data_IF_389611091642
#
_entry.id   IF_389611091642
#
_cell.length_a   1.000
_cell.length_b   1.000
_cell.length_c   1.000
_cell.angle_alpha   90.00
_cell.angle_beta   90.00
_cell.angle_gamma   90.00
#
_symmetry.space_group_name_H-M   'P 1'
#
loop_
_entity.id
_entity.type
_entity.pdbx_description
1 polymer ?
#
# COMPACT_ATOMS: atom_id res chain seq x y z
N UNK A 1 -18.45 -10.86 11.13
CA UNK A 1 -18.45 -10.25 12.73
C UNK A 1 -16.63 -9.82 12.67
N UNK A 2 -16.21 -8.99 12.68
CA UNK A 2 -14.45 -8.84 12.54
C UNK A 2 -13.80 -9.21 13.91
N UNK A 3 -12.80 -9.71 13.58
CA UNK A 3 -11.76 -10.68 15.07
C UNK A 3 -11.57 -9.65 16.05
N UNK A 4 -12.06 -9.82 16.79
CA UNK A 4 -11.61 -8.90 18.25
C UNK A 4 -10.18 -8.78 18.13
N UNK A 5 -9.50 -10.08 18.16
CA UNK A 5 -7.91 -9.70 18.19
C UNK A 5 -7.92 -9.19 19.61
N UNK A 6 -8.38 -9.87 20.59
CA UNK A 6 -8.11 -9.30 22.10
C UNK A 6 -6.93 -10.02 23.01
N UNK A 7 -6.82 -11.98 22.28
CA UNK A 7 -6.01 -12.51 22.87
C UNK A 7 -4.16 -11.49 22.41
N UNK A 8 -4.38 -11.30 20.43
CA UNK A 8 -3.30 -10.92 20.19
C UNK A 8 -3.28 -9.38 20.75
N UNK A 9 -4.26 -8.38 20.97
CA UNK A 9 -3.43 -7.35 21.55
C UNK A 9 -3.14 -7.29 23.29
N UNK A 10 -3.79 -8.35 24.19
CA UNK A 10 -2.65 -8.76 25.07
C UNK A 10 -1.29 -9.37 25.15
N UNK A 11 -1.17 -10.01 23.86
CA UNK A 11 -0.07 -9.97 23.61
C UNK A 11 0.96 -8.95 23.23
N UNK A 12 0.90 -8.27 22.45
CA UNK A 12 1.26 -7.29 21.93
C UNK A 12 1.51 -6.38 23.28
N UNK A 13 0.58 -6.03 24.29
CA UNK A 13 0.95 -5.53 25.02
C UNK A 13 2.08 -5.78 26.54
N UNK A 14 1.55 -6.89 26.29
CA UNK A 14 2.68 -7.24 27.37
C UNK A 14 4.35 -7.69 26.44
N UNK A 15 4.11 -7.98 25.41
CA UNK A 15 5.76 -7.79 24.27
C UNK A 15 6.22 -6.37 24.51
N UNK A 16 5.36 -5.09 24.37
CA UNK A 16 5.55 -3.64 24.39
C UNK A 16 6.10 -3.55 25.70
N UNK A 17 5.59 -4.12 26.85
CA UNK A 17 5.94 -4.03 28.34
C UNK A 17 7.40 -4.24 28.36
N UNK A 18 7.58 -5.77 27.72
CA UNK A 18 9.10 -6.11 27.89
C UNK A 18 9.94 -5.56 26.95
N UNK A 19 9.77 -5.15 25.44
CA UNK A 19 10.74 -4.62 25.07
C UNK A 19 10.77 -3.01 25.67
N UNK A 20 10.00 -2.28 25.91
CA UNK A 20 10.07 -1.06 26.72
C UNK A 20 11.55 -1.30 27.67
N UNK A 21 11.13 -2.61 28.56
CA UNK A 21 12.33 -2.84 29.54
C UNK A 21 13.68 -2.96 28.65
N UNK A 22 14.06 -3.88 27.92
CA UNK A 22 14.67 -4.61 27.14
C UNK A 22 15.62 -3.81 26.33
N UNK A 23 15.08 -2.45 25.39
CA UNK A 23 15.21 -1.63 24.65
C UNK A 23 15.41 -0.32 24.61
N UNK A 24 14.78 0.39 25.96
CA UNK A 24 14.56 1.33 26.81
C UNK A 24 14.03 2.43 25.80
N UNK A 25 12.71 2.23 25.42
CA UNK A 25 11.81 2.46 24.68
C UNK A 25 11.28 3.97 25.29
N UNK A 26 11.65 5.15 25.09
CA UNK A 26 11.48 6.11 25.88
C UNK A 26 10.21 6.76 25.24
N UNK A 27 9.96 6.28 23.86
CA UNK A 27 8.23 6.94 23.31
C UNK A 27 7.08 5.97 24.62
N UNK A 28 7.30 5.39 25.21
CA UNK A 28 6.49 4.11 26.09
C UNK A 28 6.04 4.71 27.38
N UNK A 29 6.18 6.10 28.00
CA UNK A 29 6.40 6.35 29.39
C UNK A 29 5.41 5.74 30.15
N UNK A 30 4.58 5.61 29.57
CA UNK A 30 3.29 5.00 30.50
C UNK A 30 2.07 3.74 29.82
N UNK A 31 1.38 3.52 30.51
CA UNK A 31 0.64 2.04 30.52
C UNK A 31 -0.32 2.67 28.85
N UNK A 32 -0.79 3.67 28.57
CA UNK A 32 -1.43 4.31 27.98
C UNK A 32 -0.75 4.87 26.47
N UNK A 33 0.30 5.22 26.60
CA UNK A 33 1.19 5.07 25.12
C UNK A 33 1.27 3.58 24.73
N UNK A 34 1.84 2.60 26.05
CA UNK A 34 1.88 1.08 24.97
C UNK A 34 0.52 0.73 24.34
N UNK A 35 -0.61 0.92 25.48
CA UNK A 35 -1.94 0.84 24.70
C UNK A 35 -2.76 0.87 23.43
N UNK A 36 -2.29 2.24 23.37
CA UNK A 36 -2.50 2.98 22.05
C UNK A 36 -1.38 2.17 20.79
N UNK A 37 -0.65 2.35 21.33
CA UNK A 37 0.52 1.58 20.12
C UNK A 37 -0.06 -0.19 19.99
N UNK A 38 -0.42 -0.80 20.79
CA UNK A 38 -0.78 -2.28 20.92
C UNK A 38 -2.06 -2.05 20.10
N UNK A 39 -3.21 -1.32 20.23
CA UNK A 39 -4.48 -0.75 19.25
C UNK A 39 -3.80 -0.01 18.01
N UNK A 40 -2.81 0.19 17.64
CA UNK A 40 -2.36 0.74 16.19
C UNK A 40 -2.16 -0.28 15.11
N UNK A 41 -1.36 -1.53 15.80
CA UNK A 41 -0.49 -2.75 15.79
C UNK A 41 -2.14 -3.62 15.17
N UNK A 42 -3.49 -3.75 16.11
CA UNK A 42 -4.22 -4.21 15.97
C UNK A 42 -5.20 -3.69 14.63
N UNK A 43 -5.00 -2.57 14.67
CA UNK A 43 -5.52 -2.10 13.48
C UNK A 43 -5.10 -2.18 12.14
N UNK A 44 -3.94 -2.19 12.48
CA UNK A 44 -2.46 -2.64 10.93
C UNK A 44 -3.14 -3.90 10.62
N UNK A 45 -3.14 -4.63 11.78
CA UNK A 45 -3.53 -6.36 11.39
C UNK A 45 -4.47 -6.54 10.68
N UNK A 46 -5.74 -5.90 11.47
CA UNK A 46 -7.17 -6.23 11.14
C UNK A 46 -7.21 -5.56 9.20
N UNK A 47 -6.36 -4.92 8.72
CA UNK A 47 -6.45 -4.85 7.51
C UNK A 47 -5.73 -5.85 6.68
N UNK A 48 -4.69 -6.50 6.96
CA UNK A 48 -4.15 -7.44 6.13
C UNK A 48 -5.15 -8.82 6.35
N UNK A 49 -6.31 -9.20 7.63
CA UNK A 49 -7.38 -9.88 7.48
C UNK A 49 -8.31 -9.20 6.69
N UNK A 50 -8.25 -8.02 6.32
CA UNK A 50 -9.35 -7.54 5.15
C UNK A 50 -8.57 -8.35 4.03
N UNK A 51 -7.61 -7.90 3.48
CA UNK A 51 -7.07 -8.46 2.52
C UNK A 51 -7.07 -9.48 1.93
N UNK A 52 -7.03 -10.82 2.84
CA UNK A 52 -6.98 -12.05 2.75
C UNK A 52 -8.55 -12.49 2.79
N UNK A 53 -9.44 -11.62 3.52
CA UNK A 53 -11.14 -12.25 3.63
C UNK A 53 -11.46 -11.75 2.32
N UNK A 54 -10.91 -10.23 1.70
CA UNK A 54 -11.88 -10.20 0.24
C UNK A 54 -11.57 -10.63 -0.48
N UNK A 55 -10.24 -11.53 -1.00
CA UNK A 55 -10.06 -12.56 -1.51
C UNK A 55 -10.50 -14.11 -1.15
N UNK A 56 -11.41 -14.69 -0.41
CA UNK A 56 -11.89 -15.33 -0.09
C UNK A 56 -13.02 -16.14 -1.09
N UNK A 57 -13.08 -17.30 -1.60
CA UNK A 57 -14.36 -17.70 -1.93
C UNK A 57 -14.44 -17.36 -3.87
N UNK A 58 -15.75 -17.68 -4.21
CA UNK A 58 -16.08 -17.38 -5.73
C UNK A 58 -16.59 -15.29 -5.60
N UNK A 59 -15.58 -14.87 -6.34
CA UNK A 59 -16.39 -13.39 -6.35
C UNK A 59 -16.72 -12.81 -8.17
N UNK A 60 -18.31 -12.63 -7.85
CA UNK A 60 -19.09 -12.61 -9.45
C UNK A 60 -18.17 -11.41 -10.08
N UNK A 61 -18.33 -11.38 -11.48
CA UNK A 61 -17.86 -10.42 -12.22
C UNK A 61 -18.19 -9.22 -12.19
N UNK A 62 -19.50 -8.89 -11.69
CA UNK A 62 -19.95 -7.88 -11.66
C UNK A 62 -19.63 -7.28 -10.41
N UNK A 63 -18.41 -7.58 -9.62
CA UNK A 63 -17.72 -7.08 -8.83
C UNK A 63 -15.88 -6.15 -9.72
N UNK A 64 -16.21 -6.90 -10.55
CA UNK A 64 -14.95 -6.49 -11.39
C UNK A 64 -15.12 -5.50 -12.78
N UNK A 65 -16.31 -5.43 -13.15
CA UNK A 65 -17.45 -4.42 -14.57
C UNK A 65 -16.94 -3.14 -13.52
N UNK A 66 -16.05 -1.95 -14.06
CA UNK A 66 -16.08 -0.78 -13.39
C UNK A 66 -17.74 0.03 -13.60
N UNK A 67 -17.94 -0.63 -14.81
CA UNK A 67 -19.27 0.05 -15.68
C UNK A 67 -20.37 -0.64 -14.57
N UNK A 68 -20.21 -1.45 -13.46
CA UNK A 68 -21.24 -2.25 -13.25
C UNK A 68 -21.78 -1.33 -11.57
N UNK A 69 -23.15 -1.22 -10.85
CA UNK A 69 -23.16 -0.67 -9.74
C UNK A 69 -22.15 -1.05 -8.25
N UNK A 70 -21.79 -2.63 -8.21
CA UNK A 70 -21.09 -3.48 -7.11
C UNK A 70 -19.90 -3.44 -7.77
N UNK A 71 -19.41 -2.51 -8.55
CA UNK A 71 -17.98 -2.53 -8.76
C UNK A 71 -16.77 -2.46 -7.50
N UNK A 72 -15.64 -2.70 -6.96
CA UNK A 72 -15.20 -2.91 -5.81
C UNK A 72 -13.47 -3.14 -6.56
N UNK A 73 -12.55 -2.15 -6.76
CA UNK A 73 -11.86 -2.43 -6.98
C UNK A 73 -10.44 -3.62 -6.00
N UNK A 74 -10.67 -3.66 -4.79
CA UNK A 74 -10.31 -4.69 -4.11
C UNK A 74 -10.50 -5.91 -4.99
N UNK A 75 -12.03 -6.50 -4.99
CA UNK A 75 -12.30 -7.54 -5.21
C UNK A 75 -12.18 -7.44 -6.95
N UNK A 76 -12.26 -6.60 -7.47
CA UNK A 76 -11.72 -6.43 -9.21
C UNK A 76 -10.16 -7.46 -9.35
N UNK A 77 -9.22 -6.84 -8.64
CA UNK A 77 -7.99 -7.68 -8.52
C UNK A 77 -8.19 -9.08 -8.27
N UNK A 78 -9.03 -9.22 -6.80
CA UNK A 78 -9.46 -10.87 -6.40
C UNK A 78 -10.19 -11.48 -7.73
N UNK A 79 -10.32 -11.05 -8.50
CA UNK A 79 -11.33 -11.46 -9.68
C UNK A 79 -10.24 -11.61 -10.42
N UNK A 80 -9.58 -11.12 -10.99
CA UNK A 80 -8.35 -11.01 -12.21
C UNK A 80 -7.64 -12.36 -11.62
N UNK A 81 -7.29 -12.43 -10.11
CA UNK A 81 -6.40 -13.15 -9.71
C UNK A 81 -7.10 -14.68 -9.84
N UNK A 82 -8.03 -14.79 -9.22
CA UNK A 82 -9.03 -16.13 -9.30
C UNK A 82 -9.16 -16.47 -11.20
N UNK A 83 -9.14 -15.71 -11.64
CA UNK A 83 -9.25 -16.60 -13.68
C UNK A 83 -7.81 -15.92 -14.16
N UNK A 84 -6.93 -16.48 -13.09
CA UNK A 84 -5.63 -16.00 -13.68
C UNK A 84 -5.36 -15.03 -14.91
N UNK A 85 -5.89 -14.08 -14.60
CA UNK A 85 -5.45 -12.86 -16.11
C UNK A 85 -4.69 -11.73 -14.34
N UNK A 86 -3.39 -12.30 -14.55
CA UNK A 86 -2.49 -11.10 -13.81
C UNK A 86 -2.46 -9.80 -14.23
N UNK A 87 -2.37 -9.63 -15.84
CA UNK A 87 -2.01 -8.74 -15.98
C UNK A 87 -3.24 -7.42 -15.57
N UNK A 88 -4.36 -7.70 -15.69
CA UNK A 88 -5.15 -7.13 -15.03
C UNK A 88 -5.49 -6.54 -13.57
N UNK A 89 -4.80 -7.81 -12.93
CA UNK A 89 -4.77 -7.51 -11.95
C UNK A 89 -3.87 -6.16 -11.46
N UNK A 90 -2.71 -6.90 -12.22
CA UNK A 90 -1.69 -5.47 -11.49
C UNK A 90 -1.84 -4.38 -12.23
N UNK A 91 -2.31 -4.07 -13.60
CA UNK A 91 -3.15 -2.63 -13.84
C UNK A 91 -4.18 -1.86 -13.10
N UNK A 92 -4.94 -2.65 -12.53
CA UNK A 92 -5.53 -2.54 -11.23
C UNK A 92 -5.00 -2.12 -9.98
N UNK A 93 -3.99 -2.85 -9.60
CA UNK A 93 -2.73 -2.47 -8.38
C UNK A 93 -2.42 -1.29 -8.69
N UNK A 94 -2.02 -1.04 -10.15
CA UNK A 94 -1.33 0.18 -9.92
C UNK A 94 -2.46 1.24 -9.89
N UNK A 95 -3.31 1.26 -10.92
CA UNK A 95 -4.44 2.44 -10.71
C UNK A 95 -5.14 2.46 -9.18
N UNK A 96 -4.77 1.53 -8.33
CA UNK A 96 -5.86 1.41 -6.50
C UNK A 96 -4.15 2.76 -5.94
N UNK A 97 -3.26 2.23 -6.39
CA UNK A 97 -2.23 2.97 -6.39
C UNK A 97 -2.13 3.95 -6.36
N UNK A 98 -2.00 4.57 -7.31
CA UNK A 98 -2.86 5.77 -8.48
C UNK A 98 -2.95 7.16 -7.80
N UNK A 99 -4.32 6.35 -7.91
CA UNK A 99 -5.53 7.35 -7.48
C UNK A 99 -5.65 7.42 -5.47
N UNK A 100 -5.22 5.95 -5.06
CA UNK A 100 -5.80 5.80 -3.59
C UNK A 100 -7.27 6.16 -3.28
N UNK A 101 -7.71 5.11 -2.75
CA UNK A 101 -9.09 5.39 -2.10
C UNK A 101 -9.44 6.57 -0.94
N UNK A 102 -10.57 6.78 -1.10
CA UNK A 102 -11.29 7.98 -0.14
C UNK A 102 -12.30 7.63 0.22
N UNK A 103 -12.34 8.22 1.95
CA UNK A 103 -13.49 7.69 2.64
C UNK A 103 -14.92 7.92 2.14
N UNK A 104 -14.41 9.14 1.69
CA UNK A 104 -16.09 9.96 1.02
C UNK A 104 -16.43 9.95 -0.34
N UNK A 105 -15.68 8.98 -1.33
CA UNK A 105 -16.13 8.61 -1.99
C UNK A 105 -15.70 7.36 -2.38
N UNK A 106 -14.96 7.01 -2.14
CA UNK A 106 -14.21 5.31 -2.93
C UNK A 106 -13.48 5.17 -3.44
N UNK A 107 -13.75 4.47 -4.16
CA UNK A 107 -12.92 3.92 -5.37
C UNK A 107 -13.74 4.83 -6.93
N UNK A 108 -14.46 6.08 -6.25
CA UNK A 108 -15.13 6.77 -8.07
C UNK A 108 -13.93 7.40 -8.83
N UNK A 109 -12.57 7.66 -8.41
CA UNK A 109 -11.86 8.40 -9.44
C UNK A 109 -11.28 7.36 -10.31
N UNK A 110 -10.88 5.66 -9.50
CA UNK A 110 -10.20 4.86 -10.06
C UNK A 110 -11.26 4.21 -11.37
N UNK A 111 -12.68 4.57 -10.61
CA UNK A 111 -14.22 3.45 -11.68
C UNK A 111 -13.98 4.68 -12.85
N UNK A 112 -14.56 5.52 -12.68
CA UNK A 112 -14.26 6.92 -13.67
C UNK A 112 -13.62 6.61 -14.93
N UNK A 113 -12.57 6.63 -14.59
CA UNK A 113 -10.98 6.54 -15.09
C UNK A 113 -11.24 4.95 -15.83
N UNK A 114 -10.85 3.86 -15.12
CA UNK A 114 -10.80 2.55 -15.45
C UNK A 114 -12.33 2.42 -16.57
N UNK A 115 -13.16 2.76 -16.32
CA UNK A 115 -14.65 2.54 -17.07
C UNK A 115 -14.65 3.37 -17.96
N UNK A 116 -14.19 4.44 -18.24
CA UNK A 116 -14.31 5.44 -19.18
C UNK A 116 -15.75 6.01 -19.41
N UNK A 117 -15.83 6.78 -17.64
CA UNK A 117 -17.06 6.87 -17.43
C UNK A 117 -18.50 6.71 -17.85
N UNK A 118 -18.30 4.99 -17.74
CA UNK A 118 -19.41 4.48 -18.69
C UNK A 118 -19.76 3.75 -19.69
N UNK A 119 -18.39 4.14 -20.70
CA UNK A 119 -18.53 3.83 -21.92
C UNK A 119 -17.38 2.68 -22.48
N UNK A 120 -16.53 2.51 -21.60
CA UNK A 120 -16.10 1.15 -22.08
C UNK A 120 -15.07 0.48 -20.86
N UNK A 121 -13.97 0.29 -21.10
CA UNK A 121 -12.93 -0.64 -19.60
C UNK A 121 -11.88 -0.02 -21.00
N UNK A 122 -10.80 0.81 -19.96
CA UNK A 122 -9.42 0.83 -19.89
C UNK A 122 -9.07 -0.39 -19.52
N UNK A 123 -8.65 -1.68 -19.74
CA UNK A 123 -8.21 -2.72 -19.36
C UNK A 123 -6.64 -2.93 -19.86
N UNK A 124 -5.83 -3.55 -19.65
CA UNK A 124 -4.50 -3.91 -19.75
C UNK A 124 -4.22 -3.99 -21.15
N UNK A 125 -4.79 -5.32 -21.70
CA UNK A 125 -4.51 -5.45 -23.34
C UNK A 125 -5.02 -4.03 -24.37
N UNK A 126 -5.97 -3.07 -23.63
CA UNK A 126 -6.29 -2.01 -24.62
C UNK A 126 -5.42 -0.81 -24.28
N UNK A 127 -4.82 -0.41 -23.29
CA UNK A 127 -4.14 0.63 -22.54
C UNK A 127 -2.67 0.23 -22.91
N UNK A 128 -2.30 -0.87 -22.99
CA UNK A 128 -0.69 -1.26 -23.63
C UNK A 128 -0.12 -1.45 -24.89
N UNK A 129 -1.58 -1.82 -25.82
CA UNK A 129 -1.76 -1.45 -27.02
C UNK A 129 -1.80 -0.28 -28.16
N UNK A 130 -2.49 0.58 -27.17
CA UNK A 130 -2.88 1.79 -27.50
C UNK A 130 -2.62 3.08 -26.35
N UNK A 131 -1.68 3.12 -25.90
CA UNK A 131 -1.11 3.66 -24.68
C UNK A 131 -1.34 5.72 -24.82
N UNK A 132 -1.41 5.95 -26.09
CA UNK A 132 -2.14 6.84 -27.31
C UNK A 132 -3.68 7.10 -26.76
N UNK A 133 -4.47 6.61 -27.10
CA UNK A 133 -6.07 6.39 -27.15
C UNK A 133 -6.18 6.73 -25.47
N UNK A 134 -5.58 6.05 -24.44
CA UNK A 134 -5.74 6.36 -23.15
C UNK A 134 -5.19 7.66 -22.98
N UNK A 135 -4.27 8.21 -23.15
CA UNK A 135 -4.45 9.93 -22.85
C UNK A 135 -4.60 10.53 -23.41
N UNK A 136 -5.19 10.58 -24.78
CA UNK A 136 -6.46 10.96 -25.47
C UNK A 136 -7.83 11.52 -24.82
N UNK A 137 -7.74 10.14 -24.28
CA UNK A 137 -9.21 9.89 -23.51
C UNK A 137 -9.28 10.22 -22.56
N UNK A 138 -8.63 10.72 -21.70
CA UNK A 138 -7.98 11.26 -20.12
C UNK A 138 -7.31 12.63 -20.34
N UNK A 139 -7.05 13.29 -21.59
CA UNK A 139 -6.80 14.77 -22.00
C UNK A 139 -8.40 15.61 -22.31
N UNK A 140 -9.48 14.38 -22.83
CA UNK A 140 -10.91 14.77 -23.27
C UNK A 140 -11.90 15.49 -21.91
N UNK A 141 -11.52 14.19 -20.80
CA UNK A 141 -12.39 13.88 -20.09
C UNK A 141 -12.07 14.41 -18.56
N UNK A 142 -10.51 14.73 -18.31
CA UNK A 142 -10.36 14.55 -16.58
C UNK A 142 -11.45 15.73 -15.97
N UNK A 143 -12.22 16.46 -16.26
CA UNK A 143 -12.79 17.08 -16.09
C UNK A 143 -14.11 16.46 -15.57
N UNK A 144 -14.73 15.58 -16.06
CA UNK A 144 -15.60 14.49 -15.91
C UNK A 144 -15.55 13.65 -14.65
N UNK A 145 -13.97 13.18 -14.29
CA UNK A 145 -13.54 12.38 -13.65
C UNK A 145 -14.02 12.67 -11.97
N UNK A 146 -14.76 12.26 -11.40
CA UNK A 146 -15.49 12.80 -9.87
C UNK A 146 -14.67 11.89 -9.32
N UNK A 147 -15.10 12.09 -7.91
CA UNK A 147 -13.88 11.68 -6.71
C UNK A 147 -12.81 12.30 -6.69
N UNK A 148 -11.95 12.04 -5.28
CA UNK A 148 -11.02 12.45 -5.21
C UNK A 148 -9.81 12.25 -5.19
N UNK A 149 -8.71 12.45 -5.30
CA UNK A 149 -7.27 11.52 -4.88
C UNK A 149 -7.24 11.28 -3.26
N UNK A 150 -6.77 9.76 -2.90
CA UNK A 150 -6.78 9.45 -1.26
C UNK A 150 -5.44 10.25 -0.83
N UNK A 151 -5.62 10.26 0.83
CA UNK A 151 -4.14 10.99 1.21
C UNK A 151 -2.79 10.75 1.05
N UNK A 152 -2.55 9.32 0.53
CA UNK A 152 -1.36 9.29 0.10
C UNK A 152 -1.47 9.40 -1.13
N UNK A 153 -2.09 10.23 -1.87
CA UNK A 153 -2.15 10.57 -3.33
C UNK A 153 -2.45 12.37 -3.54
N UNK A 154 -2.62 13.09 -2.76
CA UNK A 154 -3.06 14.44 -2.47
C UNK A 154 -2.95 15.49 -3.38
N UNK A 155 -1.38 15.45 -4.02
CA UNK A 155 -0.61 15.65 -4.36
C UNK A 155 -0.20 15.87 -5.68
N UNK A 156 -1.25 14.42 -6.70
CA UNK A 156 -1.51 14.63 -7.87
C UNK A 156 -2.67 14.89 -8.96
N UNK A 157 -2.27 14.92 -9.83
CA UNK A 157 -3.73 15.82 -10.29
C UNK A 157 -4.01 14.93 -12.04
N UNK A 158 -5.17 14.64 -12.70
CA UNK A 158 -5.66 14.51 -13.99
C UNK A 158 -4.96 15.61 -15.07
N UNK A 159 -5.10 17.17 -14.48
CA UNK A 159 -4.87 17.93 -15.10
C UNK A 159 -3.63 17.76 -16.30
N UNK A 160 -3.98 17.84 -17.56
CA UNK A 160 -2.99 17.41 -18.77
C UNK A 160 -2.02 18.25 -18.76
N UNK A 161 -1.77 19.74 -18.14
CA UNK A 161 -0.47 20.41 -18.11
C UNK A 161 0.19 20.52 -16.80
N UNK A 162 -0.47 19.72 -16.00
CA UNK A 162 0.24 19.51 -14.24
C UNK A 162 1.38 19.22 -13.86
N UNK A 163 2.17 19.22 -13.22
CA UNK A 163 3.34 19.01 -13.31
C UNK A 163 3.89 17.77 -13.15
N UNK A 164 2.41 16.32 -12.69
CA UNK A 164 2.82 15.24 -12.46
C UNK A 164 1.07 14.58 -13.05
N UNK A 165 1.65 14.71 -14.25
CA UNK A 165 0.20 14.04 -15.58
C UNK A 165 0.03 12.84 -15.29
N UNK A 166 -0.99 12.13 -14.83
CA UNK A 166 -1.49 10.72 -14.80
C UNK A 166 -0.37 9.69 -15.73
N UNK A 167 -0.47 10.99 -17.18
CA UNK A 167 -0.23 10.24 -18.48
C UNK A 167 0.88 9.43 -18.40
N UNK A 168 1.90 10.57 -17.85
CA UNK A 168 3.44 10.12 -17.69
C UNK A 168 3.48 9.35 -16.79
N UNK A 169 3.18 8.84 -15.56
CA UNK A 169 2.98 8.01 -14.28
C UNK A 169 2.45 6.11 -15.69
N UNK A 170 1.78 6.69 -16.09
CA UNK A 170 0.78 5.35 -17.36
C UNK A 170 2.26 5.11 -17.62
N UNK A 171 2.70 6.28 -18.85
CA UNK A 171 3.65 5.87 -19.32
C UNK A 171 5.22 5.02 -18.76
N UNK A 172 5.50 5.53 -17.68
CA UNK A 172 6.76 5.44 -17.10
C UNK A 172 6.51 3.66 -16.20
N UNK A 173 4.98 3.26 -15.53
CA UNK A 173 4.19 2.20 -15.67
C UNK A 173 4.74 0.59 -16.78
N UNK A 174 4.02 1.54 -17.96
CA UNK A 174 4.30 0.37 -19.13
C UNK A 174 5.25 0.38 -19.57
N UNK A 175 6.31 1.26 -19.47
CA UNK A 175 7.55 0.78 -19.73
C UNK A 175 8.22 -0.08 -18.80
N UNK A 176 7.92 0.23 -17.60
CA UNK A 176 8.68 -0.84 -16.44
C UNK A 176 7.99 -1.97 -16.71
N UNK A 177 6.86 -2.31 -16.62
CA UNK A 177 6.99 -3.97 -17.01
C UNK A 177 6.70 -4.51 -18.28
N UNK A 178 6.62 -3.89 -19.13
CA UNK A 178 7.11 -4.09 -20.27
C UNK A 178 6.41 -5.42 -20.91
N UNK A 179 6.62 -5.48 -22.28
CA UNK A 179 5.38 -5.90 -23.24
C UNK A 179 5.25 -7.44 -22.98
N UNK A 180 6.08 -8.28 -22.20
CA UNK A 180 6.03 -9.40 -21.82
C UNK A 180 4.97 -9.68 -20.38
N UNK A 181 4.48 -8.77 -19.91
CA UNK A 181 3.40 -8.82 -19.05
C UNK A 181 3.84 -8.64 -17.66
N UNK A 182 2.58 -8.68 -16.58
CA UNK A 182 3.39 -8.54 -14.96
C UNK A 182 3.64 -10.34 -14.54
N UNK A 183 3.35 -11.10 -15.09
CA UNK A 183 3.75 -12.60 -14.78
C UNK A 183 5.75 -12.71 -14.98
N UNK A 184 5.53 -12.53 -16.43
CA UNK A 184 6.98 -12.84 -16.80
C UNK A 184 7.82 -11.70 -15.87
N UNK A 185 7.77 -9.84 -15.61
CA UNK A 185 7.92 -9.22 -15.16
C UNK A 185 8.18 -9.62 -13.38
N UNK A 186 7.51 -10.31 -12.71
CA UNK A 186 7.86 -10.56 -12.03
C UNK A 186 8.46 -11.85 -11.36
N UNK A 187 8.38 -12.65 -12.35
CA UNK A 187 9.25 -13.94 -12.51
C UNK A 187 10.65 -13.97 -12.44
N UNK A 188 10.95 -12.91 -13.52
CA UNK A 188 12.82 -12.72 -13.81
C UNK A 188 12.96 -11.49 -12.38
N UNK A 189 12.28 -10.57 -11.87
CA UNK A 189 12.68 -10.52 -10.66
C UNK A 189 13.19 -10.99 -9.34
N UNK A 190 12.34 -12.47 -9.53
CA UNK A 190 12.20 -13.33 -8.21
C UNK A 190 13.69 -14.55 -9.09
N UNK A 191 14.13 -14.39 -10.26
CA UNK A 191 15.25 -14.90 -10.78
C UNK A 191 16.44 -14.17 -10.56
N UNK A 192 16.31 -12.79 -10.52
CA UNK A 192 17.42 -11.83 -10.05
C UNK A 192 17.87 -11.49 -9.13
N UNK A 193 16.62 -11.94 -8.16
CA UNK A 193 17.44 -11.62 -6.28
C UNK A 193 16.87 -12.44 -5.52
N UNK A 194 16.58 -13.56 -6.42
CA UNK A 194 16.96 -15.00 -5.47
C UNK A 194 15.34 -14.94 -4.59
N UNK A 195 15.38 -16.45 -3.98
CA UNK A 195 13.91 -16.59 -3.33
C UNK A 195 13.84 -16.31 -2.06
N UNK A 196 14.02 -14.79 -1.71
CA UNK A 196 13.95 -14.07 -0.17
C UNK A 196 12.64 -13.48 -0.49
N UNK A 197 11.40 -13.27 0.16
CA UNK A 197 10.61 -12.09 -0.26
C UNK A 197 11.02 -10.85 -0.34
N UNK A 198 11.95 -10.64 1.15
CA UNK A 198 12.31 -9.22 1.58
C UNK A 198 13.48 -8.49 0.51
N UNK A 199 13.90 -9.46 0.26
CA UNK A 199 15.35 -9.76 -0.70
C UNK A 199 14.80 -8.99 -2.50
N UNK A 200 13.87 -9.87 -2.99
CA UNK A 200 12.73 -9.04 -4.16
C UNK A 200 12.01 -8.50 -4.31
N UNK A 201 11.40 -7.41 -2.84
CA UNK A 201 10.73 -6.47 -2.63
C UNK A 201 12.05 -5.87 -2.60
N UNK A 202 12.87 -5.34 -2.03
CA UNK A 202 13.88 -4.77 -2.05
C UNK A 202 14.24 -4.31 -3.25
N UNK A 203 14.50 -5.16 -4.01
CA UNK A 203 14.97 -4.83 -5.34
C UNK A 203 14.06 -4.59 -6.23
N UNK A 204 12.66 -4.75 -6.49
CA UNK A 204 11.73 -4.06 -6.83
C UNK A 204 11.58 -2.85 -6.62
N UNK A 205 11.63 -2.49 -5.03
CA UNK A 205 11.32 -1.01 -4.59
C UNK A 205 12.44 -0.30 -5.37
N UNK A 206 13.61 -0.75 -5.16
CA UNK A 206 15.08 0.06 -5.69
C UNK A 206 14.76 0.45 -7.09
N UNK A 207 14.23 -0.29 -7.80
CA UNK A 207 14.27 -0.22 -9.07
C UNK A 207 12.67 0.28 -10.02
N UNK A 208 11.91 0.23 -8.95
CA UNK A 208 10.23 1.11 -9.77
C UNK A 208 11.04 2.49 -9.41
N UNK A 209 10.27 2.88 -11.04
CA UNK A 209 10.88 4.20 -11.65
C UNK A 209 9.69 4.78 -12.10
N UNK A 210 8.46 5.50 -11.59
CA UNK A 210 7.97 5.77 -12.12
C UNK A 210 7.22 7.04 -11.71
N UNK A 211 6.95 8.05 -12.56
CA UNK A 211 6.77 9.55 -12.44
C UNK A 211 5.33 9.48 -11.10
N UNK A 212 5.74 10.28 -10.28
CA UNK A 212 4.82 10.57 -8.82
C UNK A 212 4.69 9.28 -7.95
N UNK A 213 5.94 8.08 -8.32
CA UNK A 213 5.36 7.23 -6.95
C UNK A 213 6.97 7.66 -6.18
N UNK A 214 6.38 8.61 -5.03
CA UNK A 214 7.60 8.26 -4.23
C UNK A 214 7.80 7.18 -3.49
N UNK A 215 8.17 7.70 -2.03
CA UNK A 215 8.34 6.36 -1.13
C UNK A 215 6.94 5.30 -1.14
N UNK A 216 5.95 6.28 -0.52
CA UNK A 216 4.84 5.77 -0.15
C UNK A 216 4.00 4.70 -1.33
N UNK A 217 3.90 5.49 -2.34
CA UNK A 217 3.47 4.80 -3.54
C UNK A 217 4.04 3.85 -3.93
N UNK A 218 5.63 3.66 -3.96
CA UNK A 218 6.29 2.57 -4.31
C UNK A 218 6.05 1.34 -3.38
N UNK A 219 6.23 1.61 -1.83
CA UNK A 219 5.38 0.89 -0.61
C UNK A 219 4.37 0.15 -0.81
N UNK A 220 2.93 1.11 -0.99
CA UNK A 220 1.79 0.94 -0.89
C UNK A 220 2.07 -0.39 -2.66
N UNK A 221 2.05 0.15 -3.88
CA UNK A 221 2.05 -0.60 -4.96
C UNK A 221 2.73 -2.39 -4.62
N UNK A 222 4.29 -2.07 -4.01
CA UNK A 222 4.62 -3.64 -3.98
C UNK A 222 4.14 -3.92 -2.88
N UNK A 223 3.31 -4.12 -1.75
CA UNK A 223 2.76 -4.30 -0.90
C UNK A 223 1.10 -5.25 -1.38
N UNK A 224 0.58 -4.07 -2.25
CA UNK A 224 -0.72 -4.97 -2.41
C UNK A 224 -0.10 -5.90 -3.67
N UNK A 225 0.86 -5.67 -4.49
CA UNK A 225 1.69 -7.13 -5.36
C UNK A 225 1.62 -8.24 -4.46
N UNK A 226 2.60 -8.33 -3.27
CA UNK A 226 2.42 -9.29 -2.37
C UNK A 226 1.28 -9.51 -1.71
N UNK A 227 0.28 -9.07 -1.32
CA UNK A 227 -0.82 -9.12 -0.80
C UNK A 227 -1.96 -9.89 -1.86
N UNK A 228 -1.93 -9.94 -2.82
CA UNK A 228 -2.97 -10.37 -3.60
C UNK A 228 -1.86 -11.81 -4.58
N UNK A 229 -1.16 -11.86 -3.82
CA UNK A 229 -0.09 -13.01 -4.11
C UNK A 229 0.49 -12.85 -6.19
N UNK A 230 0.68 -11.91 -6.60
CA UNK A 230 1.14 -11.44 -8.09
C UNK A 230 2.96 -12.10 -8.26
N UNK A 231 3.37 -11.45 -7.00
CA UNK A 231 4.55 -12.06 -6.58
C UNK A 231 5.01 -12.69 -5.11
N UNK A 232 6.06 -13.25 -5.17
CA UNK A 232 5.89 -13.95 -3.57
C UNK A 232 7.03 -12.69 -2.83
N UNK A 233 6.47 -11.60 -3.05
CA UNK A 233 7.37 -10.53 -1.90
C UNK A 233 6.83 -9.84 -0.95
N UNK A 234 7.69 -9.89 0.24
CA UNK A 234 7.05 -9.05 1.52
C UNK A 234 7.94 -7.91 1.94
N UNK A 235 7.85 -6.83 2.06
CA UNK A 235 8.70 -5.97 2.70
C UNK A 235 9.32 -6.25 4.21
N UNK A 236 10.65 -6.04 3.75
CA UNK A 236 11.97 -6.49 4.43
C UNK A 236 12.18 -5.69 5.88
N UNK A 237 12.19 -4.76 5.07
CA UNK A 237 12.55 -2.98 6.34
C UNK A 237 10.85 -2.52 6.24
N UNK A 238 10.86 -1.50 7.51
CA UNK A 238 9.56 -0.40 7.32
C UNK A 238 10.07 0.71 6.66
N UNK A 239 10.84 0.50 5.75
CA UNK A 239 11.28 1.63 4.57
C UNK A 239 11.34 3.49 4.94
N UNK A 240 11.99 3.51 5.99
CA UNK A 240 11.73 4.42 6.87
C UNK A 240 12.69 5.58 6.54
N UNK A 241 13.42 5.59 5.54
CA UNK A 241 14.33 6.14 5.00
C UNK A 241 13.72 7.44 3.89
N UNK A 242 13.32 9.20 4.36
CA UNK A 242 12.94 9.96 3.47
C UNK A 242 11.49 9.85 4.08
N UNK A 243 11.08 9.03 5.13
CA UNK A 243 9.56 8.53 5.26
C UNK A 243 9.22 9.75 6.76
N UNK A 244 8.50 11.03 6.27
CA UNK A 244 7.91 11.98 7.60
C UNK A 244 7.57 10.99 8.60
N UNK A 245 6.47 10.01 8.22
CA UNK A 245 5.53 9.13 9.24
C UNK A 245 6.19 8.00 9.84
N UNK A 246 6.02 7.20 9.31
CA UNK A 246 6.73 5.74 10.14
C UNK A 246 8.52 6.31 10.17
N UNK A 247 9.45 7.37 9.66
CA UNK A 247 10.37 7.47 10.49
C UNK A 247 10.10 8.56 11.86
N UNK A 248 9.07 9.27 11.82
CA UNK A 248 9.12 10.23 13.42
C UNK A 248 8.70 9.17 14.04
N UNK A 249 7.74 8.18 13.82
CA UNK A 249 6.56 7.12 14.90
C UNK A 249 8.08 6.38 15.37
N UNK A 250 8.76 6.01 14.48
CA UNK A 250 10.33 4.91 15.08
C UNK A 250 10.93 5.47 15.81
N UNK A 251 11.38 6.86 15.32
CA UNK A 251 12.17 7.83 16.52
C UNK A 251 11.08 8.48 17.20
N UNK A 252 10.47 8.61 17.75
CA UNK A 252 9.19 9.12 18.48
C UNK A 252 9.42 7.60 19.95
N UNK A 253 9.07 5.92 19.33
CA UNK A 253 9.24 5.19 19.92
C UNK A 253 10.86 4.93 20.83
N UNK A 254 11.63 4.83 19.80
CA UNK A 254 12.69 4.81 20.73
C UNK A 254 13.63 5.83 21.33
N UNK A 255 13.59 6.70 21.07
CA UNK A 255 14.14 8.54 21.61
C UNK A 255 12.98 9.20 22.67
N UNK A 256 11.55 9.17 22.40
CA UNK A 256 10.85 9.61 23.07
C UNK A 256 10.62 11.03 22.09
N UNK A 257 11.21 11.49 20.95
CA UNK A 257 11.00 12.49 20.19
C UNK A 257 11.12 12.35 18.85
N UNK A 258 10.21 12.93 18.30
CA UNK A 258 9.91 12.20 16.31
C UNK A 258 10.82 13.31 15.88
N UNK A 259 11.27 13.95 15.71
CA UNK A 259 13.08 14.66 15.34
C UNK A 259 14.21 14.34 16.29
N UNK A 260 14.20 13.13 16.53
CA UNK A 260 15.63 12.51 17.07
C UNK A 260 16.59 12.58 15.70
N UNK A 261 17.85 13.06 16.33
CA UNK A 261 18.95 12.58 14.76
C UNK A 261 19.56 11.33 14.84
N UNK A 262 18.52 10.11 15.30
CA UNK A 262 19.19 8.55 15.07
C UNK A 262 18.75 8.33 14.12
N UNK A 263 19.74 7.94 12.97
CA UNK A 263 20.39 7.52 11.67
C UNK A 263 19.51 6.40 11.28
N UNK A 264 19.10 6.21 10.50
CA UNK A 264 17.78 5.42 10.08
C UNK A 264 18.77 3.97 10.15
N UNK A 265 19.79 3.46 10.03
CA UNK A 265 19.77 2.17 10.09
C UNK A 265 19.83 1.64 11.79
N UNK A 266 20.72 2.43 12.59
CA UNK A 266 19.75 2.40 13.67
C UNK A 266 18.59 2.05 14.54
N UNK A 267 17.81 3.29 13.93
CA UNK A 267 16.00 3.08 13.84
C UNK A 267 15.47 1.43 13.75
N UNK A 268 16.24 1.28 12.02
CA UNK A 268 16.00 -0.16 11.33
C UNK A 268 16.59 -1.48 12.66
N UNK A 269 17.23 -1.25 12.62
CA UNK A 269 17.78 -2.07 13.92
C UNK A 269 16.82 -2.34 14.90
N UNK A 270 16.58 -1.43 15.37
CA UNK A 270 15.25 -1.81 16.72
C UNK A 270 14.30 -2.10 16.34
N UNK A 271 14.10 -1.84 15.20
CA UNK A 271 12.25 -2.34 14.72
C UNK A 271 12.62 -3.52 14.48
N UNK A 272 14.08 -3.94 13.48
CA UNK A 272 13.79 -5.63 13.49
C UNK A 272 14.09 -6.35 14.83
N UNK A 273 14.70 -5.75 15.98
CA UNK A 273 14.74 -6.59 16.92
C UNK A 273 13.28 -6.53 17.47
N UNK A 274 12.65 -5.58 17.67
CA UNK A 274 10.99 -5.58 17.90
C UNK A 274 10.43 -6.59 17.60
N UNK A 275 10.28 -6.11 15.58
CA UNK A 275 9.46 -7.61 15.13
C UNK A 275 10.35 -9.26 15.26
N UNK A 276 10.93 -9.64 15.80
CA UNK A 276 11.32 -10.75 16.42
C UNK A 276 10.03 -11.14 17.43
N UNK A 277 10.15 -10.06 18.56
CA UNK A 277 9.21 -10.36 19.18
C UNK A 277 7.87 -10.21 19.12
N UNK A 278 7.27 -8.40 18.50
CA UNK A 278 5.76 -8.32 18.12
C UNK A 278 5.26 -9.30 16.70
N UNK A 279 5.86 -9.95 16.05
CA UNK A 279 6.20 -11.19 14.97
C UNK A 279 4.56 -10.60 13.87
N UNK A 280 5.15 -9.14 13.76
CA UNK A 280 3.54 -8.27 13.37
C UNK A 280 4.32 -8.29 11.42
N UNK A 281 5.43 -7.90 11.41
CA UNK A 281 5.81 -8.03 10.05
C UNK A 281 5.93 -6.39 9.87
N UNK A 282 6.94 -6.06 8.83
CA UNK A 282 7.23 -4.61 8.64
C UNK A 282 6.43 -3.71 8.21
N UNK A 283 5.69 -4.35 7.11
CA UNK A 283 4.40 -3.28 6.79
C UNK A 283 3.15 -3.27 7.84
N UNK A 284 3.23 -4.18 8.71
CA UNK A 284 2.04 -3.62 9.88
C UNK A 284 3.14 -2.80 10.89
N UNK A 285 4.70 -3.15 11.21
CA UNK A 285 4.96 -1.87 11.80
C UNK A 285 4.96 -0.32 11.65
N UNK A 286 5.28 -0.11 9.90
CA UNK A 286 5.07 0.93 9.57
C UNK A 286 4.05 1.40 9.54
N UNK A 287 2.15 0.76 9.11
CA UNK A 287 0.94 1.83 9.69
C UNK A 287 0.94 2.26 10.41
N UNK A 288 1.56 0.96 11.89
CA UNK A 288 1.13 1.21 13.29
C UNK A 288 2.17 2.23 13.98
N UNK A 289 3.49 2.55 13.40
CA UNK A 289 4.38 3.98 13.88
C UNK A 289 3.59 4.74 13.24
N UNK A 290 3.33 4.67 11.94
CA UNK A 290 3.10 5.99 11.08
C UNK A 290 1.43 6.82 11.68
N UNK A 291 0.77 5.89 12.24
CA UNK A 291 -0.59 6.16 12.86
C UNK A 291 -0.35 6.93 14.23
N UNK A 292 0.08 6.15 14.66
CA UNK A 292 0.49 5.50 16.87
C UNK A 292 1.39 7.03 16.69
N UNK A 293 2.05 8.06 16.20
CA UNK A 293 2.63 8.66 15.88
C UNK A 293 2.37 10.13 16.29
N UNK A 294 0.85 10.36 15.36
CA UNK A 294 -0.03 11.19 15.35
C UNK A 294 -0.34 11.51 16.44
N UNK A 295 -1.21 10.66 17.53
CA UNK A 295 -1.96 11.07 18.60
C UNK A 295 -1.42 9.52 19.86
N UNK A 296 -0.10 9.38 20.10
CA UNK A 296 0.29 8.90 20.80
C UNK A 296 0.00 8.07 22.30
N UNK A 297 -1.04 8.78 22.53
CA UNK A 297 -1.69 8.66 23.92
C UNK A 297 -3.61 8.64 23.53
N UNK A 298 -3.94 8.55 22.45
CA UNK A 298 -5.00 8.46 22.41
C UNK A 298 -5.24 7.31 20.85
N UNK A 299 -5.98 5.94 20.63
CA UNK A 299 -6.32 5.42 19.62
C UNK A 299 -7.35 6.43 18.45
N UNK A 300 -6.82 6.26 17.27
CA UNK A 300 -7.45 7.01 16.55
C UNK A 300 -7.28 5.84 15.49
N UNK A 301 -8.28 5.04 14.76
CA UNK A 301 -8.63 4.67 13.65
C UNK A 301 -8.33 4.77 12.22
N UNK A 302 -7.56 4.34 11.47
CA UNK A 302 -7.29 5.06 9.88
C UNK A 302 -8.02 4.34 9.00
N UNK A 303 -8.77 5.31 8.54
CA UNK A 303 -9.87 5.28 7.64
C UNK A 303 -9.44 5.17 5.75
N UNK A 304 -8.46 4.88 5.62
CA UNK A 304 -7.84 5.66 4.29
C UNK A 304 -8.13 7.08 3.70
#
# INVERSE_FOLDING_TARGET
>A
MWPSRNAEHQRLVAELKAAKAAQGLKGLPDDKTIETLAYQFIASLRREDYYRMVQRGGIAANRADPNHASFDAERAVAFHMQQGNVDEAGWLIFLMTHFARRPDSRWRRLQDVYGQLGAGIWDWPTVSANPTAFNDWLTANWMNVGGNFGNHRKYESLRPTAKRPMQRAVSDYLAWIGPAGHAAFFAEAVVAAGNNPHTIFDYLYQRLAINSFGRLAKFDYLSLIGRYGLAPIKAGSAYIQGATGPGNGARLLIDGSRTSGTRHQAVQQVLDVLDVRLKVGMAVMEDALCNWQKSPRSFVHYLG
#
